data_IF_133769961443
#
_entry.id   IF_133769961443
#
_cell.length_a   1.000
_cell.length_b   1.000
_cell.length_c   1.000
_cell.angle_alpha   90.00
_cell.angle_beta   90.00
_cell.angle_gamma   90.00
#
_symmetry.space_group_name_H-M   'P 1'
#
loop_
_entity.id
_entity.type
_entity.pdbx_description
1 polymer ?
#
# COMPACT_ATOMS: atom_id res chain seq x y z
N UNK A 1 4.03 13.69 24.25
CA UNK A 1 2.51 12.90 24.64
C UNK A 1 1.80 13.78 23.67
N UNK A 2 2.13 15.49 23.45
CA UNK A 2 1.14 15.73 22.66
C UNK A 2 1.59 15.56 21.15
N UNK A 3 3.00 15.53 20.70
CA UNK A 3 3.40 14.99 19.89
C UNK A 3 2.17 13.74 18.91
N UNK A 4 2.11 12.98 19.79
CA UNK A 4 1.28 11.65 19.33
C UNK A 4 0.19 11.87 19.19
N UNK A 5 -0.61 12.69 20.26
CA UNK A 5 -2.21 12.77 19.96
C UNK A 5 -2.30 13.97 18.93
N UNK A 6 -1.16 14.79 18.56
CA UNK A 6 -1.66 15.74 17.89
C UNK A 6 -1.21 14.64 16.26
N UNK A 7 -0.88 14.13 15.90
CA UNK A 7 -0.68 12.94 15.13
C UNK A 7 -1.58 12.47 14.96
N UNK A 8 -2.15 11.56 16.26
CA UNK A 8 -3.31 10.73 16.17
C UNK A 8 -4.48 11.25 15.54
N UNK A 9 -4.65 12.93 15.75
CA UNK A 9 -5.81 13.68 15.47
C UNK A 9 -5.67 14.24 13.91
N UNK A 10 -4.18 14.23 13.28
CA UNK A 10 -4.32 14.49 12.50
C UNK A 10 -4.45 13.29 11.07
N UNK A 11 -4.08 12.02 11.86
CA UNK A 11 -4.17 10.47 11.26
C UNK A 11 -6.06 10.32 11.06
N UNK A 12 -6.31 11.14 12.24
CA UNK A 12 -8.14 10.94 12.34
C UNK A 12 -9.10 11.36 11.62
N UNK A 13 -8.08 12.92 11.08
CA UNK A 13 -8.80 13.54 10.61
C UNK A 13 -8.79 13.23 8.95
N UNK A 14 -8.17 12.69 8.46
CA UNK A 14 -7.69 11.95 7.34
C UNK A 14 -8.70 10.81 6.87
N UNK A 15 -8.53 9.77 7.84
CA UNK A 15 -9.70 8.68 8.07
C UNK A 15 -11.11 8.81 7.93
N UNK A 16 -11.11 9.95 8.58
CA UNK A 16 -13.02 10.30 8.92
C UNK A 16 -13.04 11.41 7.54
N UNK A 17 -11.75 12.01 6.48
CA UNK A 17 -12.28 12.50 5.66
C UNK A 17 -12.70 11.72 4.38
N UNK A 18 -11.63 10.51 4.44
CA UNK A 18 -11.99 9.21 3.17
C UNK A 18 -13.10 8.89 3.78
N UNK A 19 -13.48 8.39 4.70
CA UNK A 19 -14.50 7.85 5.11
C UNK A 19 -16.34 8.63 4.35
N UNK A 20 -16.10 9.83 4.63
CA UNK A 20 -17.07 10.82 4.13
C UNK A 20 -16.76 10.39 2.63
N UNK A 21 -16.04 10.48 1.75
CA UNK A 21 -15.47 10.70 0.36
C UNK A 21 -15.70 8.95 -0.34
N UNK A 22 -15.60 8.09 0.67
CA UNK A 22 -16.03 6.89 0.80
C UNK A 22 -17.58 6.33 0.46
N UNK A 23 -18.07 7.16 1.38
CA UNK A 23 -19.60 7.19 1.23
C UNK A 23 -20.17 7.73 -0.06
N UNK A 24 -20.01 9.04 -0.26
CA UNK A 24 -20.35 9.71 -1.48
C UNK A 24 -19.88 8.86 -2.68
N UNK A 25 -18.60 8.18 -3.04
CA UNK A 25 -18.45 7.18 -3.90
C UNK A 25 -19.40 5.96 -4.21
N UNK A 26 -20.17 5.66 -3.16
CA UNK A 26 -21.67 4.52 -3.49
C UNK A 26 -22.50 5.20 -3.86
N UNK A 27 -22.68 6.53 -3.92
CA UNK A 27 -23.55 7.51 -4.53
C UNK A 27 -23.55 7.14 -5.89
N UNK A 28 -22.14 7.26 -6.71
CA UNK A 28 -21.76 7.53 -7.92
C UNK A 28 -21.76 6.06 -8.63
N UNK A 29 -22.38 5.90 -9.85
CA UNK A 29 -22.67 4.40 -10.95
C UNK A 29 -21.32 4.49 -11.07
N UNK A 30 -21.03 2.96 -11.46
CA UNK A 30 -20.06 2.88 -11.98
C UNK A 30 -18.25 2.81 -11.66
N UNK A 31 -17.75 3.19 -12.78
CA UNK A 31 -16.45 3.35 -12.88
C UNK A 31 -16.22 4.36 -11.99
N UNK A 32 -17.03 5.64 -11.91
CA UNK A 32 -16.87 6.69 -11.30
C UNK A 32 -16.63 6.72 -9.71
N UNK A 33 -17.39 5.84 -9.23
CA UNK A 33 -17.73 5.03 -7.62
C UNK A 33 -16.45 4.40 -7.51
N UNK A 34 -16.12 3.28 -8.82
CA UNK A 34 -14.69 2.81 -8.11
C UNK A 34 -13.09 3.86 -8.34
N UNK A 35 -13.66 4.53 -8.83
CA UNK A 35 -12.27 5.84 -9.01
C UNK A 35 -12.19 6.32 -8.00
N UNK A 36 -13.53 7.07 -6.97
CA UNK A 36 -13.45 7.73 -6.38
C UNK A 36 -12.85 6.85 -4.98
N UNK A 37 -13.35 5.66 -5.05
CA UNK A 37 -12.80 4.53 -4.03
C UNK A 37 -11.80 4.29 -4.03
N UNK A 38 -11.00 4.77 -4.95
CA UNK A 38 -10.08 4.20 -5.10
C UNK A 38 -8.88 5.38 -4.87
N UNK A 39 -9.49 6.44 -4.87
CA UNK A 39 -8.66 7.93 -4.83
C UNK A 39 -8.77 8.33 -3.39
N UNK A 40 -10.16 7.78 -2.56
CA UNK A 40 -10.05 8.24 -1.10
C UNK A 40 -9.14 7.46 -0.12
N UNK A 41 -9.01 6.25 -0.71
CA UNK A 41 -8.27 4.80 -0.15
C UNK A 41 -6.55 5.31 -0.12
N UNK A 42 -6.22 5.72 -1.45
CA UNK A 42 -5.02 6.36 -1.57
C UNK A 42 -4.51 7.07 -0.90
N UNK A 43 -5.48 8.23 -1.15
CA UNK A 43 -5.17 9.55 0.15
C UNK A 43 -5.42 9.14 1.23
N UNK A 44 -6.20 8.43 2.01
CA UNK A 44 -6.07 7.53 3.53
C UNK A 44 -4.46 7.28 3.76
N UNK A 45 -3.98 6.39 2.98
CA UNK A 45 -3.18 5.62 2.63
C UNK A 45 -1.85 6.74 3.03
N UNK A 46 -1.85 7.26 2.14
CA UNK A 46 -0.50 8.87 2.00
C UNK A 46 -0.62 9.51 2.92
N UNK A 47 -1.72 9.95 3.38
CA UNK A 47 -1.78 11.33 4.45
C UNK A 47 -1.53 10.66 6.04
N UNK A 48 -1.78 9.12 6.50
CA UNK A 48 -1.43 8.29 7.33
C UNK A 48 -0.16 7.92 7.63
N UNK A 49 0.08 7.47 6.09
CA UNK A 49 1.90 7.28 6.41
C UNK A 49 2.69 8.98 6.52
N UNK A 50 1.96 9.72 6.26
CA UNK A 50 2.97 11.04 5.89
C UNK A 50 3.29 11.41 7.35
N UNK A 51 2.14 11.37 8.11
CA UNK A 51 1.99 11.46 9.73
C UNK A 51 2.81 11.00 10.73
N UNK A 52 2.75 9.38 10.23
CA UNK A 52 3.18 8.14 10.89
C UNK A 52 4.59 8.54 10.54
N UNK A 53 5.07 8.68 9.54
CA UNK A 53 6.62 8.32 8.94
C UNK A 53 7.57 9.93 9.88
N UNK A 54 6.68 10.81 9.79
CA UNK A 54 7.16 12.21 10.85
C UNK A 54 7.07 12.06 12.08
N UNK A 55 6.17 11.23 12.86
CA UNK A 55 6.30 10.95 14.14
C UNK A 55 7.40 9.64 14.99
N UNK A 56 7.23 9.09 13.40
CA UNK A 56 8.88 7.68 14.02
C UNK A 56 9.88 8.66 13.66
N UNK A 57 9.97 9.47 13.04
CA UNK A 57 11.58 9.84 12.53
C UNK A 57 11.69 10.59 13.51
N UNK A 58 10.81 11.40 14.48
CA UNK A 58 11.22 13.15 14.94
C UNK A 58 11.00 12.69 16.41
N UNK A 59 9.77 12.08 17.14
CA UNK A 59 9.80 11.57 18.49
C UNK A 59 10.37 10.62 18.70
N UNK A 60 11.00 10.78 20.46
CA UNK A 60 11.62 9.61 21.36
C UNK A 60 9.80 9.05 21.42
N UNK A 61 9.81 7.66 20.55
CA UNK A 61 8.75 6.45 20.57
C UNK A 61 9.40 5.86 21.19
N UNK A 62 8.99 5.03 22.20
CA UNK A 62 9.35 3.47 22.36
C UNK A 62 8.96 2.15 21.33
N UNK A 63 9.74 1.72 21.11
CA UNK A 63 9.97 0.83 19.85
C UNK A 63 8.24 -0.23 19.70
N UNK A 64 7.88 -0.37 20.90
CA UNK A 64 6.56 -1.21 20.90
C UNK A 64 5.03 -0.58 20.75
N UNK A 65 5.60 1.04 20.92
CA UNK A 65 4.43 2.47 20.71
C UNK A 65 4.60 2.11 18.98
N UNK A 66 5.14 2.50 18.49
CA UNK A 66 5.88 2.45 16.92
C UNK A 66 5.08 1.03 16.04
N UNK A 67 5.57 -0.09 16.57
CA UNK A 67 4.88 -1.20 15.92
C UNK A 67 3.10 -1.11 16.14
N UNK A 68 3.07 -0.76 17.10
CA UNK A 68 1.99 -0.94 17.77
C UNK A 68 0.33 0.13 16.62
N UNK A 69 1.26 1.66 16.78
CA UNK A 69 1.03 2.31 15.76
C UNK A 69 1.11 1.78 14.32
N UNK A 70 1.85 1.46 13.58
CA UNK A 70 1.78 0.77 12.58
C UNK A 70 1.14 -0.52 11.98
N UNK A 71 0.77 -1.63 13.20
CA UNK A 71 -0.11 -2.39 13.23
C UNK A 71 -1.62 -1.77 13.09
N UNK A 72 -1.71 -0.78 13.77
CA UNK A 72 -3.12 -0.55 14.12
C UNK A 72 -3.73 0.20 12.98
N UNK A 73 -2.64 1.13 12.16
CA UNK A 73 -3.28 2.14 10.89
C UNK A 73 -3.25 1.09 10.13
N UNK A 74 -2.04 -0.19 9.94
CA UNK A 74 -2.52 -0.99 9.04
C UNK A 74 -3.47 -2.23 8.88
N UNK A 75 -4.58 -1.87 10.16
CA UNK A 75 -5.60 -3.05 10.40
C UNK A 75 -6.85 -2.15 9.72
N UNK A 76 -6.70 -0.44 10.17
CA UNK A 76 -7.60 0.22 9.70
C UNK A 76 -7.89 0.96 8.07
N UNK A 77 -6.32 0.86 7.50
CA UNK A 77 -7.02 0.39 5.98
C UNK A 77 -7.12 -0.69 5.67
N UNK A 78 -6.48 -1.72 5.78
CA UNK A 78 -7.63 -3.05 5.11
C UNK A 78 -8.77 -3.42 5.56
N UNK A 79 -9.55 -2.69 6.60
CA UNK A 79 -10.85 -2.63 6.99
C UNK A 79 -11.35 -1.97 6.35
N UNK A 80 -11.07 -0.34 6.09
CA UNK A 80 -11.86 0.64 5.06
C UNK A 80 -11.81 0.79 3.52
N UNK A 81 -10.49 -0.19 3.05
CA UNK A 81 -10.24 -0.07 1.70
C UNK A 81 -11.04 -0.36 0.92
N UNK A 82 -11.96 -1.72 1.15
CA UNK A 82 -13.47 -1.51 0.51
C UNK A 82 -12.83 -2.18 -0.71
N UNK A 83 -12.15 -3.28 -0.92
CA UNK A 83 -11.41 -3.67 -2.55
C UNK A 83 -10.95 -2.87 -3.26
N UNK A 84 -10.55 -1.41 -2.89
CA UNK A 84 -9.46 -0.91 -3.60
C UNK A 84 -8.36 -1.20 -3.73
N UNK A 85 -7.36 -0.88 -4.76
CA UNK A 85 -6.15 -1.75 -4.91
C UNK A 85 -4.98 -0.79 -4.03
N UNK A 86 -5.19 0.48 -4.04
CA UNK A 86 -4.17 1.89 -3.71
C UNK A 86 -2.59 1.26 -3.62
N UNK A 87 -2.83 0.71 -5.22
CA UNK A 87 -1.25 0.12 -5.52
C UNK A 87 -0.93 -0.18 -6.63
N UNK A 88 0.14 0.78 -7.92
CA UNK A 88 -0.14 0.61 -8.86
C UNK A 88 0.71 -0.99 -9.45
N UNK A 89 1.21 -1.54 -8.79
CA UNK A 89 1.40 -3.18 -9.35
C UNK A 89 0.39 -3.46 -8.74
N UNK A 90 -0.76 -3.71 -8.20
CA UNK A 90 -2.02 -4.76 -7.81
C UNK A 90 -2.89 -4.35 -9.48
N UNK A 91 -2.78 -2.88 -9.74
CA UNK A 91 -3.20 -2.62 -10.69
C UNK A 91 -3.11 -3.28 -12.33
N UNK A 92 -1.37 -3.05 -12.34
CA UNK A 92 -0.43 -3.81 -13.41
C UNK A 92 -1.26 -5.73 -13.45
N UNK A 93 -1.33 -6.11 -12.03
CA UNK A 93 -1.68 -7.17 -11.73
C UNK A 93 -2.56 -7.38 -12.56
N UNK A 94 -3.45 -7.28 -12.31
CA UNK A 94 -4.66 -7.26 -12.74
C UNK A 94 -5.25 -6.71 -14.45
N UNK A 95 -4.26 -6.27 -15.19
CA UNK A 95 -4.29 -6.12 -16.53
C UNK A 95 -4.00 -7.43 -16.82
N UNK A 96 -2.83 -8.40 -16.33
CA UNK A 96 -1.82 -9.40 -16.74
C UNK A 96 -3.04 -10.22 -16.81
N UNK A 97 -3.73 -10.54 -15.61
CA UNK A 97 -4.40 -11.85 -15.61
C UNK A 97 -5.81 -11.35 -16.17
N UNK A 98 -5.91 -10.42 -17.13
CA UNK A 98 -7.32 -10.05 -17.38
C UNK A 98 -8.67 -10.07 -17.09
N UNK A 99 -8.42 -9.57 -15.50
CA UNK A 99 -9.66 -8.87 -15.12
C UNK A 99 -9.75 -7.92 -14.97
N UNK A 100 -8.76 -6.84 -15.63
CA UNK A 100 -9.29 -5.57 -16.05
C UNK A 100 -8.37 -5.22 -17.04
N UNK A 101 -9.07 -3.84 -17.96
CA UNK A 101 -8.41 -3.17 -19.51
C UNK A 101 -7.41 -2.68 -18.71
N UNK A 102 -6.63 -2.05 -19.81
CA UNK A 102 -5.20 -1.40 -19.59
C UNK A 102 -5.80 -0.02 -19.68
N UNK A 103 -6.81 0.70 -20.16
CA UNK A 103 -7.33 1.84 -19.99
C UNK A 103 -7.70 2.22 -18.52
N UNK A 104 -8.73 0.95 -18.18
CA UNK A 104 -9.52 0.97 -16.96
C UNK A 104 -8.49 0.96 -15.94
N UNK A 105 -7.02 0.57 -15.76
CA UNK A 105 -6.16 0.21 -14.82
C UNK A 105 -4.93 1.60 -15.18
N UNK A 106 -4.97 2.40 -16.43
CA UNK A 106 -4.34 3.71 -15.93
C UNK A 106 -5.16 4.49 -15.65
N UNK A 107 -6.44 4.66 -15.79
CA UNK A 107 -7.08 5.63 -15.16
C UNK A 107 -7.06 5.83 -13.41
N UNK A 108 -7.09 4.00 -12.89
CA UNK A 108 -7.17 3.87 -11.74
C UNK A 108 -5.57 4.27 -10.88
N UNK A 109 -5.13 4.32 -11.66
CA UNK A 109 -3.26 4.60 -11.02
C UNK A 109 -3.27 6.14 -11.41
N UNK A 110 -3.54 6.58 -12.36
CA UNK A 110 -3.81 8.20 -12.27
C UNK A 110 -4.79 8.72 -11.03
N UNK A 111 -5.45 8.24 -10.34
CA UNK A 111 -6.89 8.87 -9.26
C UNK A 111 -5.11 8.19 -8.10
N UNK A 112 -4.71 7.07 -7.99
CA UNK A 112 -3.99 6.90 -7.06
C UNK A 112 -2.88 7.93 -6.83
N UNK A 113 -2.26 8.69 -8.14
CA UNK A 113 -1.02 9.62 -8.31
C UNK A 113 -1.72 11.15 -7.91
N UNK A 114 -2.90 11.22 -8.36
CA UNK A 114 -3.61 12.79 -7.79
C UNK A 114 -3.48 12.57 -6.60
N UNK A 115 -4.25 11.27 -5.73
CA UNK A 115 -4.28 11.40 -4.02
C UNK A 115 -3.06 11.44 -3.89
N UNK A 116 -2.11 10.79 -3.75
CA UNK A 116 -0.64 11.03 -3.36
C UNK A 116 -0.44 12.60 -3.63
N UNK A 117 -0.34 13.49 -4.72
CA UNK A 117 -0.35 14.84 -4.35
C UNK A 117 -1.06 15.73 -3.60
N UNK A 118 -2.54 15.29 -3.26
CA UNK A 118 -3.26 15.89 -2.43
C UNK A 118 -3.24 15.15 -1.18
N UNK A 119 -2.56 14.19 -1.11
CA UNK A 119 -2.17 14.03 0.31
C UNK A 119 -0.67 14.24 0.67
N UNK A 120 0.35 15.13 0.07
CA UNK A 120 1.46 15.55 0.02
C UNK A 120 1.21 16.97 0.53
N UNK A 121 0.04 17.49 -0.20
CA UNK A 121 -0.69 18.91 0.15
C UNK A 121 -1.09 19.12 1.42
N UNK A 122 -1.99 18.12 2.03
CA UNK A 122 -2.89 18.17 2.98
C UNK A 122 -1.68 18.15 3.96
N UNK A 123 -1.04 16.90 3.91
CA UNK A 123 0.57 17.03 4.61
C UNK A 123 1.13 18.00 5.60
N UNK A 124 1.47 19.01 4.37
CA UNK A 124 2.03 20.11 4.55
C UNK A 124 1.07 20.80 5.21
N UNK A 125 -0.42 20.90 4.63
CA UNK A 125 -1.29 22.05 5.62
C UNK A 125 -1.23 21.72 7.02
N UNK A 126 -1.62 20.15 7.04
CA UNK A 126 -1.73 19.76 9.08
C UNK A 126 0.14 19.95 9.45
N UNK A 127 1.08 20.04 9.28
CA UNK A 127 2.13 20.47 9.91
C UNK A 127 2.52 21.57 9.94
N UNK A 128 1.56 22.94 8.58
CA UNK A 128 1.79 24.17 9.02
C UNK A 128 0.85 24.97 10.10
N UNK A 129 0.20 24.14 10.63
CA UNK A 129 -0.22 24.56 11.76
C UNK A 129 -0.01 24.21 12.97
N UNK A 130 1.41 23.79 13.54
CA UNK A 130 2.42 23.51 14.16
C UNK A 130 1.72 23.31 15.59
N UNK A 131 0.53 21.98 15.51
CA UNK A 131 0.09 21.53 16.71
C UNK A 131 0.78 20.79 17.35
N UNK A 132 2.39 20.35 17.44
CA UNK A 132 3.17 19.98 18.06
C UNK A 132 4.45 20.03 17.73
N UNK A 133 5.76 19.85 18.70
CA UNK A 133 6.82 19.97 18.53
C UNK A 133 7.38 19.53 17.41
N UNK A 134 6.90 18.44 17.08
CA UNK A 134 7.72 17.50 15.63
C UNK A 134 6.99 18.08 14.54
N UNK A 135 5.51 19.10 14.20
CA UNK A 135 5.06 19.78 12.94
C UNK A 135 5.83 21.02 13.46
N UNK A 136 5.91 21.97 14.47
CA UNK A 136 7.03 23.00 14.50
C UNK A 136 8.62 23.00 13.94
N UNK A 137 9.13 21.52 14.30
CA UNK A 137 10.47 21.62 14.02
C UNK A 137 10.57 21.22 12.31
N UNK A 138 8.88 20.47 11.89
CA UNK A 138 9.47 19.95 10.57
C UNK A 138 9.22 21.22 9.37
N UNK A 139 8.29 21.97 10.06
CA UNK A 139 7.98 23.58 9.44
C UNK A 139 9.49 23.87 8.93
N UNK A 140 10.17 24.08 10.30
CA UNK A 140 11.18 25.10 10.65
C UNK A 140 12.30 24.39 9.38
N UNK A 141 12.41 23.20 8.88
CA UNK A 141 13.05 22.71 7.78
C UNK A 141 12.29 22.62 6.55
N UNK A 142 11.45 23.69 6.53
CA UNK A 142 10.81 23.62 5.31
C UNK A 142 9.62 22.12 4.37
N UNK A 143 9.62 21.93 5.29
CA UNK A 143 8.80 20.48 5.51
C UNK A 143 9.53 19.17 4.10
N UNK A 144 10.95 19.49 5.14
CA UNK A 144 12.14 19.21 3.77
C UNK A 144 12.15 17.66 4.38
N UNK A 145 12.75 16.37 3.75
CA UNK A 145 13.10 15.06 3.85
C UNK A 145 14.49 15.11 3.36
N UNK A 146 15.21 14.27 4.20
CA UNK A 146 16.74 14.02 3.44
C UNK A 146 17.02 12.37 3.50
N UNK A 147 17.34 12.08 2.66
CA UNK A 147 17.88 10.76 2.47
C UNK A 147 16.89 9.67 3.44
N UNK A 148 16.14 9.12 2.33
CA UNK A 148 15.12 8.00 2.77
C UNK A 148 15.83 6.29 2.78
N UNK A 149 16.68 6.42 2.06
CA UNK A 149 17.36 5.12 2.13
C UNK A 149 18.96 4.78 3.38
N UNK A 150 18.48 3.67 4.16
CA UNK A 150 19.42 3.64 5.15
C UNK A 150 20.81 2.50 4.91
N UNK A 151 20.73 2.25 3.48
CA UNK A 151 21.34 1.20 2.99
C UNK A 151 21.74 1.80 1.07
N UNK A 152 22.53 0.62 0.61
CA UNK A 152 22.94 0.80 -1.08
C UNK A 152 21.34 0.80 -1.84
N UNK A 153 21.39 1.61 -3.11
CA UNK A 153 20.37 1.44 -3.86
C UNK A 153 19.75 0.04 -4.40
N UNK A 154 20.65 -1.19 -4.62
CA UNK A 154 20.72 -2.31 -4.89
C UNK A 154 20.01 -3.29 -3.57
N UNK A 155 20.14 -2.63 -2.48
CA UNK A 155 20.11 -3.26 -0.96
C UNK A 155 18.78 -2.88 -1.06
N UNK A 156 18.45 -1.65 -0.72
CA UNK A 156 17.04 -0.69 -1.13
C UNK A 156 16.36 -1.96 -1.78
N UNK A 157 16.26 -1.67 -3.08
CA UNK A 157 15.87 -2.42 -3.96
C UNK A 157 15.05 -3.84 -3.71
N UNK A 158 15.96 -4.68 -3.20
CA UNK A 158 15.98 -5.86 -2.47
C UNK A 158 14.44 -6.03 -1.61
N UNK A 159 15.14 -4.73 -0.70
CA UNK A 159 14.41 -5.18 0.44
C UNK A 159 13.02 -4.38 -0.19
N UNK A 160 12.75 -4.04 -1.01
CA UNK A 160 11.39 -3.19 -1.34
C UNK A 160 10.49 -4.74 -2.23
N UNK A 161 11.32 -5.31 -3.13
CA UNK A 161 11.49 -6.97 -3.74
C UNK A 161 10.62 -8.15 -2.78
N UNK A 162 11.51 -7.95 -1.61
CA UNK A 162 11.35 -9.18 -1.01
C UNK A 162 9.79 -8.78 0.23
N UNK A 163 9.66 -7.60 0.63
CA UNK A 163 8.40 -7.40 1.16
C UNK A 163 7.36 -7.44 0.04
N UNK A 164 7.16 -6.81 -0.86
CA UNK A 164 6.11 -7.07 -2.24
C UNK A 164 6.06 -8.31 -2.28
N UNK A 165 6.83 -9.01 -2.35
CA UNK A 165 6.80 -10.74 -2.67
C UNK A 165 6.18 -11.39 -1.58
N UNK A 166 6.42 -10.69 -0.30
CA UNK A 166 6.06 -11.38 1.11
C UNK A 166 4.44 -11.14 1.38
N UNK A 167 4.00 -9.79 1.12
CA UNK A 167 2.80 -9.62 1.44
C UNK A 167 1.82 -9.88 0.21
N UNK A 168 2.23 -9.83 -1.30
CA UNK A 168 1.44 -10.42 -2.13
C UNK A 168 1.46 -12.61 -1.62
N UNK A 169 2.28 -12.80 -1.37
CA UNK A 169 2.49 -14.49 -1.02
C UNK A 169 1.29 -14.62 0.36
N UNK A 170 0.94 -13.61 1.11
CA UNK A 170 0.52 -13.32 2.30
C UNK A 170 -1.21 -13.49 1.59
N UNK A 171 -1.47 -12.59 0.82
CA UNK A 171 -2.21 -12.28 0.13
C UNK A 171 -3.40 -12.84 -0.42
N UNK A 172 -2.34 -13.74 -1.41
CA UNK A 172 -2.84 -14.83 -2.30
C UNK A 172 -3.43 -16.09 -1.26
N UNK A 173 -2.26 -16.25 -0.16
CA UNK A 173 -3.24 -17.48 0.90
C UNK A 173 -3.56 -16.75 1.60
N UNK A 174 -4.37 -16.06 1.71
CA UNK A 174 -5.55 -15.56 2.94
C UNK A 174 -6.58 -16.28 3.09
N UNK A 175 -7.11 -16.87 1.72
CA UNK A 175 -8.24 -17.77 2.12
C UNK A 175 -8.04 -18.94 2.85
N UNK A 176 -6.78 -19.10 3.19
CA UNK A 176 -6.52 -20.73 3.67
C UNK A 176 -6.97 -20.45 5.58
N UNK A 177 -6.67 -18.52 5.77
CA UNK A 177 -6.66 -18.13 7.27
C UNK A 177 -7.89 -18.04 7.61
N UNK A 178 -8.75 -18.22 8.54
CA UNK A 178 -9.87 -17.84 9.25
C UNK A 178 -10.08 -16.28 8.89
N UNK A 179 -11.79 -16.43 8.20
CA UNK A 179 -12.20 -14.68 7.77
C UNK A 179 -11.63 -14.05 8.70
N UNK A 180 -11.88 -13.83 10.36
CA UNK A 180 -12.16 -12.71 10.99
C UNK A 180 -10.01 -12.34 11.45
N UNK A 181 -9.46 -13.57 11.01
CA UNK A 181 -8.02 -13.28 11.07
C UNK A 181 -7.04 -12.34 10.03
N UNK A 182 -7.53 -13.16 8.75
CA UNK A 182 -7.23 -12.36 7.69
C UNK A 182 -6.60 -11.41 7.38
N UNK A 183 -7.18 -10.01 7.75
CA UNK A 183 -6.89 -8.31 8.19
C UNK A 183 -5.78 -8.78 8.84
N UNK A 184 -5.97 -9.33 10.26
CA UNK A 184 -4.92 -9.37 11.56
C UNK A 184 -3.38 -9.96 10.78
N UNK A 185 -3.56 -11.51 10.58
CA UNK A 185 -2.44 -11.90 9.55
C UNK A 185 -1.55 -10.58 8.77
N UNK A 186 -1.99 -10.49 7.78
CA UNK A 186 -1.70 -9.36 6.70
C UNK A 186 -1.19 -8.15 7.23
N UNK A 187 -1.54 -7.54 7.93
CA UNK A 187 -1.43 -6.10 9.14
C UNK A 187 -0.01 -7.00 10.13
N UNK A 188 -0.22 -8.02 10.97
CA UNK A 188 0.84 -8.55 11.95
C UNK A 188 2.30 -8.67 10.66
N UNK A 189 1.96 -9.27 9.31
CA UNK A 189 3.05 -9.74 8.19
C UNK A 189 3.63 -8.22 7.77
N UNK A 190 2.52 -7.23 7.31
CA UNK A 190 3.31 -5.79 6.85
C UNK A 190 4.08 -5.06 8.28
N UNK A 191 3.39 -5.27 9.45
CA UNK A 191 3.85 -4.50 10.88
C UNK A 191 5.54 -5.44 10.70
N UNK A 192 5.61 -6.29 10.42
CA UNK A 192 7.17 -7.31 10.87
C UNK A 192 8.09 -6.81 9.27
N UNK A 193 7.49 -6.56 8.37
CA UNK A 193 8.59 -6.11 7.26
C UNK A 193 8.39 -4.54 7.36
N UNK A 194 7.74 -3.73 7.70
CA UNK A 194 8.48 -2.77 8.40
C UNK A 194 9.33 -2.03 9.44
N UNK A 195 8.75 -3.05 10.03
CA UNK A 195 9.89 -3.31 11.53
C UNK A 195 11.53 -3.51 11.25
N UNK A 196 11.69 -4.60 10.13
CA UNK A 196 12.92 -5.59 10.06
C UNK A 196 13.35 -4.60 8.36
N UNK A 197 12.61 -3.68 7.41
CA UNK A 197 13.21 -3.36 6.31
C UNK A 197 13.30 -1.94 6.17
N UNK A 198 12.01 -2.01 7.24
CA UNK A 198 12.01 0.21 7.57
C UNK A 198 13.46 1.01 7.50
N UNK A 199 14.48 0.56 8.21
CA UNK A 199 15.73 1.17 8.21
C UNK A 199 16.69 1.57 7.10
N UNK A 200 16.19 0.28 6.10
CA UNK A 200 16.72 0.40 5.15
C UNK A 200 16.09 1.33 3.65
N UNK A 201 14.84 0.99 3.54
CA UNK A 201 14.39 1.50 2.41
C UNK A 201 13.02 2.43 2.45
N UNK A 202 12.56 2.64 4.25
CA UNK A 202 10.91 2.26 4.27
C UNK A 202 10.39 1.51 4.81
N UNK A 203 10.30 0.20 3.93
CA UNK A 203 9.32 -0.82 3.28
C UNK A 203 8.16 -0.29 2.83
N UNK A 204 8.19 -0.05 1.97
CA UNK A 204 7.10 0.96 1.74
C UNK A 204 6.32 -0.34 0.40
N UNK A 205 7.47 -1.09 -0.21
CA UNK A 205 6.53 -1.97 -1.22
C UNK A 205 5.34 -1.40 -2.34
N UNK A 206 5.18 -0.42 -2.81
CA UNK A 206 3.58 0.53 -3.70
C UNK A 206 4.81 1.76 -4.09
N UNK A 207 4.57 1.58 -5.02
CA UNK A 207 4.96 2.35 -6.04
C UNK A 207 4.34 4.15 -6.15
N UNK A 208 2.96 3.96 -5.85
CA UNK A 208 2.34 5.49 -5.02
C UNK A 208 2.37 6.24 -4.04
N UNK A 209 2.22 5.46 -2.99
CA UNK A 209 2.87 5.31 -1.68
C UNK A 209 4.27 5.89 -1.31
N UNK A 210 5.07 5.22 -2.22
CA UNK A 210 6.71 5.69 -2.26
C UNK A 210 6.95 6.99 -3.06
N UNK A 211 6.02 7.17 -4.35
CA UNK A 211 5.72 8.72 -4.84
C UNK A 211 5.42 9.81 -3.63
N UNK A 212 4.45 9.52 -2.87
CA UNK A 212 4.28 10.36 -1.96
C UNK A 212 5.32 11.04 -0.97
N UNK A 213 5.58 9.80 -0.45
CA UNK A 213 6.24 10.04 1.01
C UNK A 213 8.04 10.10 0.68
N UNK A 214 8.55 9.10 -0.25
CA UNK A 214 10.13 8.90 -0.53
C UNK A 214 11.00 10.13 -2.06
N UNK A 215 10.07 9.65 -2.91
CA UNK A 215 10.56 11.17 -4.05
C UNK A 215 10.51 12.10 -3.62
N UNK A 216 10.02 13.51 -2.93
CA UNK A 216 10.03 14.65 -2.21
C UNK A 216 11.29 14.61 -1.83
N UNK A 217 12.28 13.49 -0.83
CA UNK A 217 13.34 13.42 -0.16
C UNK A 217 14.57 13.68 -0.98
N UNK A 218 15.48 14.45 -0.59
CA UNK A 218 16.82 14.68 -1.31
C UNK A 218 17.40 13.40 -0.95
N UNK A 219 18.68 13.58 -1.28
CA UNK A 219 19.86 12.18 -1.70
C UNK A 219 20.30 11.41 -2.41
N UNK A 220 19.17 11.10 -3.82
CA UNK A 220 18.82 10.12 -4.51
C UNK A 220 18.31 10.46 -5.55
N UNK A 221 18.20 10.18 -7.34
CA UNK A 221 18.08 10.60 -8.16
C UNK A 221 16.46 9.94 -8.24
N UNK A 222 15.65 11.00 -9.42
CA UNK A 222 14.28 10.26 -9.19
C UNK A 222 14.28 8.59 -9.71
N UNK A 223 15.67 8.24 -11.00
CA UNK A 223 15.53 7.09 -11.45
C UNK A 223 16.13 6.01 -10.45
N UNK A 224 17.09 6.17 -9.00
CA UNK A 224 17.40 5.63 -8.29
C UNK A 224 16.10 5.16 -7.45
N UNK A 225 15.18 6.30 -7.31
CA UNK A 225 13.96 6.04 -6.64
C UNK A 225 12.99 4.98 -7.09
N UNK A 226 12.75 4.99 -8.97
CA UNK A 226 12.05 4.53 -9.63
C UNK A 226 12.78 2.85 -9.73
N UNK A 227 14.27 3.07 -9.77
CA UNK A 227 14.73 1.27 -9.50
C UNK A 227 14.17 0.79 -8.24
N UNK A 228 14.45 1.28 -7.02
CA UNK A 228 14.14 1.61 -5.82
C UNK A 228 12.24 0.79 -5.41
N UNK A 229 11.58 1.41 -5.84
CA UNK A 229 10.41 1.51 -5.42
C UNK A 229 9.41 1.16 -6.97
N UNK A 230 9.77 1.07 -8.02
CA UNK A 230 8.69 0.61 -8.90
C UNK A 230 9.37 -1.10 -9.10
N UNK A 231 10.93 -1.31 -9.51
CA UNK A 231 11.36 -2.21 -10.46
C UNK A 231 11.05 -3.48 -8.96
N UNK A 232 11.78 -3.19 -7.76
CA UNK A 232 11.40 -3.96 -6.50
C UNK A 232 10.22 -4.46 -6.40
N UNK A 233 8.89 -4.01 -6.14
CA UNK A 233 7.90 -3.79 -5.46
C UNK A 233 7.20 -4.78 -7.20
N UNK A 234 7.35 -4.55 -8.57
CA UNK A 234 6.88 -5.03 -9.09
C UNK A 234 7.50 -6.64 -9.55
N UNK A 235 8.56 -6.61 -9.38
CA UNK A 235 9.60 -8.22 -9.62
C UNK A 235 9.14 -8.71 -8.21
N UNK A 236 8.79 -8.44 -7.13
CA UNK A 236 8.72 -9.10 -6.37
C UNK A 236 6.89 -9.66 -5.87
N UNK A 237 6.44 -8.57 -6.58
CA UNK A 237 4.80 -9.46 -7.05
C UNK A 237 4.77 -10.22 -8.26
N UNK A 238 5.60 -10.05 -9.35
CA UNK A 238 5.60 -10.79 -10.62
C UNK A 238 6.25 -12.40 -10.19
N UNK A 239 7.28 -12.48 -8.83
CA UNK A 239 8.20 -13.68 -8.69
C UNK A 239 7.28 -14.46 -7.93
N UNK A 240 6.26 -13.96 -6.76
CA UNK A 240 5.51 -14.85 -6.12
C UNK A 240 4.58 -15.50 -6.95
N UNK A 241 4.17 -14.27 -8.11
CA UNK A 241 2.92 -15.44 -9.39
C UNK A 241 3.53 -16.32 -9.77
N UNK A 242 4.62 -16.15 -10.51
CA UNK A 242 5.91 -17.21 -11.28
C UNK A 242 5.56 -18.48 -9.68
N UNK A 243 5.91 -17.92 -8.86
CA UNK A 243 5.92 -19.53 -8.13
C UNK A 243 4.94 -20.19 -7.85
N UNK A 244 4.27 -19.47 -7.76
CA UNK A 244 3.01 -19.56 -6.73
C UNK A 244 1.76 -20.80 -7.68
N UNK A 245 1.83 -20.13 -8.89
CA UNK A 245 0.92 -20.23 -10.20
C UNK A 245 1.15 -21.22 -11.17
N UNK A 246 2.87 -21.17 -11.40
CA UNK A 246 3.45 -22.11 -12.49
C UNK A 246 4.53 -22.97 -11.91
N UNK A 247 5.52 -22.36 -11.10
CA UNK A 247 6.74 -23.04 -10.59
C UNK A 247 5.54 -24.33 -9.83
N UNK A 248 5.73 -24.29 -8.90
CA UNK A 248 5.22 -24.82 -8.02
C UNK A 248 3.72 -26.08 -7.95
N UNK A 249 2.50 -26.00 -9.26
CA UNK A 249 1.73 -27.07 -9.62
C UNK A 249 2.37 -27.38 -10.62
N UNK A 250 3.57 -26.74 -11.43
CA UNK A 250 4.50 -27.42 -12.65
C UNK A 250 5.12 -29.17 -11.76
N UNK A 251 5.66 -28.48 -10.80
CA UNK A 251 6.85 -29.23 -9.87
C UNK A 251 5.88 -30.63 -9.18
N UNK A 252 4.56 -30.15 -8.76
CA UNK A 252 3.98 -30.86 -7.63
C UNK A 252 3.29 -31.98 -9.09
N UNK A 253 3.47 -31.95 -10.25
CA UNK A 253 2.82 -32.50 -11.58
C UNK A 253 1.55 -32.57 -11.77
N UNK A 254 0.42 -31.32 -11.01
CA UNK A 254 -0.56 -31.01 -11.50
C UNK A 254 -0.13 -30.43 -12.76
N UNK A 255 -0.75 -31.10 -13.82
CA UNK A 255 -0.93 -30.15 -15.01
C UNK A 255 -2.34 -30.56 -15.27
N UNK A 256 -2.66 -28.63 -15.61
CA UNK A 256 -3.64 -28.13 -15.71
C UNK A 256 -4.33 -28.58 -17.11
N UNK A 257 -4.90 -29.70 -17.08
CA UNK A 257 -5.31 -30.36 -18.33
C UNK A 257 -7.06 -30.50 -17.79
N UNK A 258 -7.94 -29.69 -18.33
CA UNK A 258 -9.28 -30.13 -17.08
C UNK A 258 -9.84 -28.56 -17.10
N UNK A 259 -10.35 -27.31 -18.23
CA UNK A 259 -11.03 -26.94 -17.78
C UNK A 259 -12.22 -26.54 -19.18
N UNK A 260 -13.81 -26.78 -19.02
CA UNK A 260 -14.39 -27.20 -19.15
C UNK A 260 -14.58 -28.32 -20.58
N UNK A 261 -15.46 -29.89 -20.02
CA UNK A 261 -16.13 -29.88 -21.37
C UNK A 261 -17.93 -30.23 -20.38
N UNK A 262 -19.18 -29.42 -21.37
CA UNK A 262 -20.31 -29.44 -20.61
C UNK A 262 -20.78 -31.05 -20.52
N UNK A 263 -21.14 -31.74 -19.56
CA UNK A 263 -21.89 -32.68 -19.14
C UNK A 263 -23.07 -32.12 -19.52
N UNK A 264 -23.50 -32.60 -20.90
CA UNK A 264 -25.14 -32.97 -21.31
C UNK A 264 -25.60 -33.87 -21.08
N UNK A 265 -26.76 -34.08 -19.88
CA UNK A 265 -27.48 -34.81 -18.98
C UNK A 265 -28.20 -35.14 -20.10
N UNK A 266 -28.28 -36.05 -21.52
CA UNK A 266 -29.30 -37.21 -21.87
C UNK A 266 -30.57 -37.68 -20.95
N UNK A 267 -31.66 -36.86 -20.84
CA UNK A 267 -32.54 -37.39 -19.81
C UNK A 267 -33.43 -38.65 -21.43
N UNK A 268 -33.34 -40.50 -20.50
CA UNK A 268 -34.05 -40.84 -21.36
C UNK A 268 -35.69 -40.92 -21.54
N UNK A 269 -36.63 -40.53 -22.55
CA UNK A 269 -37.73 -41.02 -22.37
C UNK A 269 -38.57 -41.93 -22.25
N UNK A 270 -39.13 -42.28 -20.71
CA UNK A 270 -40.35 -42.93 -21.00
C UNK A 270 -41.43 -43.13 -21.98
#
# INVERSE_FOLDING_TARGET
MTDLWASLAAVGAAVLLSEATRRSARLLPGACGTYLLEAACTFQLCCCTHELKLLGDTAPLPPPLGLGLTYTMTVVHLLSFRGATCNPTAALESVCRGTSSARAAVALVACQFASAVAAQSFAAAVWSLGLSDVHVRHQKFGFRCFDPLGGSVPEAAAVELLCAFTVQAAAVHAHRVDEKLRVHCIAAVITALVHTGGSISGAVFNPVLAFSIQFPCSGHTYLEYCFVYWLGPILGVASCILLFEKILPFLSGRNTVGLEAPVVQKRKKH
#
